data_IF_900560010048
#
_entry.id   IF_900560010048
#
_cell.length_a   1.000
_cell.length_b   1.000
_cell.length_c   1.000
_cell.angle_alpha   90.00
_cell.angle_beta   90.00
_cell.angle_gamma   90.00
#
_symmetry.space_group_name_H-M   'P 1'
#
loop_
_entity.id
_entity.type
_entity.pdbx_description
1 polymer ?
#
# COMPACT_ATOMS: atom_id res chain seq x y z
N UNK A 1 4.36 84.67 -8.05
CA UNK A 1 2.80 83.74 -6.71
C UNK A 1 3.57 82.57 -6.63
N UNK A 2 4.12 82.64 -5.10
CA UNK A 2 4.83 81.64 -4.47
C UNK A 2 3.50 79.72 -4.04
N UNK A 3 3.60 78.71 -4.21
CA UNK A 3 2.58 78.29 -4.11
C UNK A 3 2.52 78.06 -2.44
N UNK A 4 1.21 77.77 -1.91
CA UNK A 4 0.56 77.47 -0.57
C UNK A 4 1.26 76.10 -0.07
N UNK A 5 1.86 75.80 1.47
CA UNK A 5 2.56 74.92 1.69
C UNK A 5 1.05 73.90 2.29
N UNK A 6 1.39 72.11 1.48
CA UNK A 6 0.80 71.34 2.14
C UNK A 6 0.29 71.57 3.24
N UNK A 7 -0.86 71.30 4.23
CA UNK A 7 -1.01 70.84 5.50
C UNK A 7 -0.97 69.64 6.14
N UNK A 8 0.50 69.34 7.18
CA UNK A 8 0.28 67.63 6.99
C UNK A 8 -0.70 67.60 8.61
N UNK A 9 -1.77 66.62 8.17
CA UNK A 9 -2.66 66.53 9.61
C UNK A 9 -1.75 65.20 10.15
N UNK A 10 -1.89 65.60 11.57
CA UNK A 10 -1.33 64.76 12.22
C UNK A 10 -1.96 63.43 12.17
N UNK A 11 -1.31 62.40 11.99
CA UNK A 11 -1.94 60.88 12.29
C UNK A 11 -2.06 60.74 13.71
N UNK A 12 -2.76 60.55 14.65
CA UNK A 12 -3.08 60.29 16.25
C UNK A 12 -2.20 59.19 16.24
N UNK A 13 -1.20 59.08 17.51
CA UNK A 13 -0.46 58.02 18.15
C UNK A 13 -1.30 56.88 18.56
N UNK A 14 -2.37 56.82 18.23
CA UNK A 14 -3.43 55.71 19.50
C UNK A 14 -3.69 54.80 17.84
N UNK A 15 -3.17 54.89 16.73
CA UNK A 15 -3.38 53.67 15.44
C UNK A 15 -2.13 53.14 15.51
N UNK A 16 -1.05 53.23 16.04
CA UNK A 16 0.16 52.64 16.30
C UNK A 16 -0.45 51.39 17.43
N UNK A 17 -0.41 51.73 18.64
CA UNK A 17 -0.19 50.55 19.57
C UNK A 17 -1.43 49.66 19.12
N UNK A 18 -2.21 49.53 18.60
CA UNK A 18 -3.01 48.08 18.11
C UNK A 18 -2.29 47.22 17.72
N UNK A 19 -1.26 47.74 16.89
CA UNK A 19 -0.50 46.92 15.37
C UNK A 19 0.65 46.08 15.85
N UNK A 20 0.98 46.42 17.24
CA UNK A 20 1.91 46.31 17.85
C UNK A 20 1.41 44.59 18.81
N UNK A 21 0.50 45.08 19.48
CA UNK A 21 -0.48 43.79 20.12
C UNK A 21 -1.31 42.55 18.97
N UNK A 22 -1.29 43.32 17.71
CA UNK A 22 -1.65 42.38 16.61
C UNK A 22 -0.53 41.03 16.13
N UNK A 23 0.78 41.29 16.27
CA UNK A 23 1.69 40.75 15.81
C UNK A 23 2.41 39.49 17.04
N UNK A 24 2.11 39.74 18.10
CA UNK A 24 2.42 39.56 19.67
C UNK A 24 1.52 37.72 19.49
N UNK A 25 0.64 37.85 18.75
CA UNK A 25 -0.86 36.39 19.03
C UNK A 25 0.31 35.01 18.11
N UNK A 26 0.85 36.16 17.42
CA UNK A 26 1.27 35.02 16.17
C UNK A 26 2.37 33.74 16.25
N UNK A 27 3.15 34.08 17.33
CA UNK A 27 4.12 33.47 17.92
C UNK A 27 3.98 32.03 19.08
N UNK A 28 2.84 31.55 19.41
CA UNK A 28 1.86 30.24 19.52
C UNK A 28 1.50 29.19 19.31
N UNK A 29 2.06 28.51 18.44
CA UNK A 29 1.20 27.71 17.18
C UNK A 29 2.08 26.94 16.21
N UNK A 30 3.12 26.79 16.33
CA UNK A 30 4.15 25.17 15.89
C UNK A 30 4.92 25.07 17.16
N UNK A 31 4.40 23.80 17.28
CA UNK A 31 4.63 23.23 18.49
C UNK A 31 3.81 21.69 18.62
N UNK A 32 3.64 21.14 17.35
CA UNK A 32 3.18 19.68 17.48
C UNK A 32 4.18 18.95 17.26
N UNK A 33 4.82 18.65 18.29
CA UNK A 33 5.97 17.75 18.83
C UNK A 33 4.60 16.35 19.60
N UNK A 34 4.28 16.04 18.73
CA UNK A 34 3.54 14.57 19.38
C UNK A 34 4.01 13.28 17.82
N UNK A 35 5.02 13.22 18.31
CA UNK A 35 5.34 12.15 17.75
C UNK A 35 4.19 10.89 17.58
N UNK A 36 3.16 11.11 16.47
CA UNK A 36 2.32 10.56 15.87
C UNK A 36 3.23 10.34 14.89
N UNK A 37 3.61 8.95 14.65
CA UNK A 37 3.92 8.16 13.19
C UNK A 37 2.97 8.22 12.02
N UNK A 38 1.25 8.32 12.58
CA UNK A 38 0.54 8.66 11.62
C UNK A 38 -0.15 7.22 11.41
N UNK A 39 -1.08 7.29 10.41
CA UNK A 39 -2.32 5.68 10.04
C UNK A 39 -1.91 5.52 8.35
N UNK A 40 -1.72 4.09 8.66
CA UNK A 40 -1.50 3.51 7.17
C UNK A 40 -3.09 2.55 6.87
N UNK A 41 -3.41 2.83 5.47
CA UNK A 41 -4.73 1.84 5.24
C UNK A 41 -4.37 1.07 4.08
N UNK A 42 -4.53 -0.66 4.34
CA UNK A 42 -3.91 -1.00 4.15
C UNK A 42 -5.11 -1.89 3.60
N UNK A 43 -5.21 -2.51 2.27
CA UNK A 43 -5.66 -3.61 1.49
C UNK A 43 -4.78 -4.87 1.13
N UNK A 44 -5.70 -5.61 2.17
CA UNK A 44 -4.89 -6.87 2.30
C UNK A 44 -5.89 -7.99 1.04
N UNK A 45 -5.54 -8.97 -0.28
CA UNK A 45 -5.84 -9.84 -0.61
C UNK A 45 -5.71 -11.00 0.11
N UNK A 46 -5.11 -10.94 1.61
CA UNK A 46 -4.31 -12.07 1.97
C UNK A 46 -5.22 -12.41 3.61
N UNK A 47 -5.36 -13.48 3.88
CA UNK A 47 -5.99 -13.53 4.88
C UNK A 47 -5.28 -13.03 6.05
N UNK A 48 -6.26 -12.81 7.01
CA UNK A 48 -5.53 -12.25 8.73
C UNK A 48 -4.41 -12.94 9.36
N UNK A 49 -4.92 -14.54 9.45
CA UNK A 49 -4.63 -15.53 10.08
C UNK A 49 -2.98 -15.94 9.44
N UNK A 50 -2.85 -15.17 8.39
CA UNK A 50 -1.27 -14.96 7.46
C UNK A 50 -0.52 -13.71 7.51
N UNK A 51 -1.03 -13.20 7.58
CA UNK A 51 -0.18 -11.31 7.53
C UNK A 51 -0.40 -10.56 8.71
N UNK A 52 -1.56 -11.11 9.57
CA UNK A 52 -1.77 -9.89 10.71
C UNK A 52 -0.61 -9.65 11.67
N UNK A 53 -0.10 -11.08 11.78
CA UNK A 53 1.27 -11.01 13.24
C UNK A 53 2.41 -10.04 12.52
N UNK A 54 2.42 -10.10 10.80
CA UNK A 54 3.59 -9.05 10.64
C UNK A 54 3.30 -7.83 10.34
N UNK A 55 2.01 -7.98 10.15
CA UNK A 55 1.39 -6.14 10.25
C UNK A 55 1.80 -5.91 11.35
N UNK A 56 1.20 -6.27 12.59
CA UNK A 56 1.22 -6.33 14.01
C UNK A 56 2.46 -5.76 14.45
N UNK A 57 3.65 -6.44 14.00
CA UNK A 57 5.38 -6.11 14.38
C UNK A 57 5.58 -5.16 13.89
N UNK A 58 5.09 -4.94 12.39
CA UNK A 58 5.32 -3.45 11.55
C UNK A 58 4.75 -2.06 12.67
N UNK A 59 3.56 -2.35 12.86
CA UNK A 59 3.20 -1.72 13.75
C UNK A 59 3.89 -1.15 15.10
N UNK A 60 4.18 -2.50 15.47
CA UNK A 60 4.82 -1.95 16.71
C UNK A 60 6.33 -1.25 17.18
N UNK A 61 6.69 -1.60 15.85
CA UNK A 61 8.17 -1.43 15.87
C UNK A 61 8.33 0.15 15.22
N UNK A 62 6.95 0.81 14.39
CA UNK A 62 7.41 2.07 13.47
C UNK A 62 6.29 2.90 14.52
N UNK A 63 5.14 2.63 15.22
CA UNK A 63 4.73 3.30 15.87
C UNK A 63 3.05 3.84 15.00
N UNK A 64 3.47 3.38 13.87
CA UNK A 64 2.02 3.57 12.87
C UNK A 64 0.90 2.73 13.22
N UNK A 65 -0.11 3.71 13.26
CA UNK A 65 -1.40 2.78 13.17
C UNK A 65 -1.72 2.54 11.99
N UNK A 66 -1.93 1.27 11.43
CA UNK A 66 -2.34 -0.18 10.68
C UNK A 66 -3.69 -0.30 10.42
N UNK A 67 -4.69 0.40 9.56
CA UNK A 67 -6.04 -0.30 9.57
C UNK A 67 -5.75 -1.08 8.49
N UNK A 68 -6.62 -2.18 8.42
CA UNK A 68 -6.68 -3.00 7.55
C UNK A 68 -8.28 -3.80 7.00
N UNK A 69 -8.20 -3.35 6.03
CA UNK A 69 -9.49 -3.96 5.01
C UNK A 69 -9.22 -5.59 4.55
N UNK A 70 -9.50 -6.59 4.66
CA UNK A 70 -9.45 -7.85 4.50
C UNK A 70 -10.74 -8.46 3.71
N UNK A 71 -10.01 -8.20 2.31
CA UNK A 71 -10.98 -9.16 1.38
C UNK A 71 -10.18 -9.85 0.40
N UNK A 72 -10.86 -11.15 -0.32
CA UNK A 72 -9.92 -11.76 -1.72
C UNK A 72 -9.47 -10.66 -2.91
N UNK A 73 -8.64 -10.84 -3.10
CA UNK A 73 -7.88 -10.10 -3.85
C UNK A 73 -8.21 -9.35 -5.35
N UNK A 74 -9.53 -10.57 -5.91
CA UNK A 74 -10.24 -9.60 -7.07
C UNK A 74 -11.06 -8.84 -6.36
N UNK A 75 -11.93 -8.82 -4.94
CA UNK A 75 -12.90 -7.88 -4.78
C UNK A 75 -12.02 -6.76 -4.61
N UNK A 76 -10.78 -6.71 -3.90
CA UNK A 76 -10.20 -5.64 -3.33
C UNK A 76 -9.65 -5.04 -4.39
N UNK A 77 -9.44 -5.56 -5.78
CA UNK A 77 -9.01 -4.69 -6.76
C UNK A 77 -10.19 -3.94 -7.65
N UNK A 78 -11.25 -4.48 -7.26
CA UNK A 78 -12.71 -4.04 -8.19
C UNK A 78 -13.12 -2.76 -7.10
N UNK A 79 -12.99 -3.13 -5.85
CA UNK A 79 -13.03 -1.72 -5.03
C UNK A 79 -12.16 -0.72 -5.18
N UNK A 80 -11.05 -1.31 -5.15
CA UNK A 80 -9.99 0.19 -5.79
C UNK A 80 -10.36 0.89 -6.97
N UNK A 81 -10.50 -0.08 -7.75
CA UNK A 81 -10.99 0.80 -9.09
C UNK A 81 -12.38 1.97 -8.96
N UNK A 82 -13.43 1.10 -7.93
CA UNK A 82 -14.25 1.69 -7.87
C UNK A 82 -14.42 3.36 -7.06
N UNK A 83 -13.37 2.81 -6.04
CA UNK A 83 -12.85 4.05 -5.30
C UNK A 83 -11.91 5.20 -6.00
N UNK A 84 -11.46 4.94 -7.42
CA UNK A 84 -10.20 6.04 -7.64
C UNK A 84 -9.56 6.68 -6.63
N UNK A 85 -9.65 7.54 -7.04
CA UNK A 85 -8.43 8.46 -6.36
C UNK A 85 -9.29 8.97 -4.34
N UNK A 86 -10.42 8.57 -4.67
CA UNK A 86 -11.07 8.86 -3.33
C UNK A 86 -10.75 7.64 -2.45
N UNK A 87 -9.87 6.35 -3.09
CA UNK A 87 -9.65 5.12 -1.82
C UNK A 87 -8.60 5.54 -0.72
N UNK A 88 -8.90 5.33 0.40
CA UNK A 88 -8.19 5.85 1.62
C UNK A 88 -7.15 4.45 1.45
N UNK A 89 -6.74 3.50 0.53
CA UNK A 89 -6.35 2.71 0.69
C UNK A 89 -4.63 3.00 0.32
N UNK A 90 -3.45 3.12 1.31
CA UNK A 90 -1.65 3.90 0.78
C UNK A 90 -1.54 2.42 0.47
N UNK A 91 -1.66 1.12 0.48
CA UNK A 91 -0.92 0.25 0.60
C UNK A 91 -1.99 -1.12 -0.39
N UNK A 92 -1.73 -1.41 -1.13
CA UNK A 92 -2.42 -2.96 -1.41
C UNK A 92 -1.38 -3.98 -1.69
N UNK A 93 -1.95 -4.89 -0.55
CA UNK A 93 -1.59 -5.97 -0.58
C UNK A 93 -2.11 -7.46 -1.22
N UNK A 94 -1.49 -7.41 -2.29
CA UNK A 94 -2.65 -8.72 -3.22
C UNK A 94 -1.80 -10.10 -2.66
N UNK A 95 -2.53 -11.40 -3.31
CA UNK A 95 -2.40 -12.37 -3.10
C UNK A 95 -1.67 -13.13 -4.24
N UNK A 96 -1.52 -12.71 -5.48
CA UNK A 96 -0.87 -12.96 -7.24
C UNK A 96 -0.51 -11.64 -7.60
N UNK A 97 0.16 -11.88 -8.46
CA UNK A 97 0.23 -10.09 -9.53
C UNK A 97 -0.49 -10.01 -10.10
N UNK A 98 -1.66 -11.10 -10.69
CA UNK A 98 -2.58 -10.60 -11.59
C UNK A 98 -3.62 -9.89 -10.98
N UNK A 99 -4.05 -9.52 -9.40
CA UNK A 99 -4.39 -8.70 -9.30
C UNK A 99 -4.03 -7.26 -9.05
N UNK A 100 -2.61 -7.03 -8.85
CA UNK A 100 -2.06 -6.03 -9.47
C UNK A 100 -1.58 -5.13 -10.21
N UNK A 101 -1.87 -6.22 -11.74
CA UNK A 101 -2.03 -5.80 -13.20
C UNK A 101 -3.37 -5.14 -13.19
N UNK A 102 -4.37 -5.61 -12.76
CA UNK A 102 -5.69 -5.23 -12.55
C UNK A 102 -5.79 -3.85 -12.08
N UNK A 103 -4.72 -3.29 -10.83
CA UNK A 103 -4.41 -1.84 -10.65
C UNK A 103 -3.64 -0.94 -11.00
N UNK A 104 -2.94 -1.51 -11.85
CA UNK A 104 -1.81 -1.01 -11.95
C UNK A 104 -1.32 0.77 -12.53
N UNK A 105 -2.89 1.02 -13.27
CA UNK A 105 -3.06 2.48 -13.23
C UNK A 105 -2.69 3.65 -12.28
N UNK A 106 -3.31 2.73 -11.10
CA UNK A 106 -3.43 3.15 -9.41
C UNK A 106 -2.31 3.21 -8.29
N UNK A 107 -1.19 2.51 -9.22
CA UNK A 107 -0.05 2.13 -8.48
C UNK A 107 1.25 3.69 -8.42
N UNK A 108 1.68 3.88 -7.31
CA UNK A 108 2.72 4.79 -7.35
C UNK A 108 4.24 3.82 -7.57
N UNK A 109 5.13 4.67 -8.53
CA UNK A 109 6.68 4.06 -8.96
C UNK A 109 7.29 4.23 -7.25
N UNK A 110 7.93 2.78 -7.18
CA UNK A 110 8.79 2.93 -5.82
C UNK A 110 9.83 3.02 -5.89
N UNK A 111 10.17 3.57 -4.73
CA UNK A 111 11.84 3.49 -4.07
C UNK A 111 12.78 2.81 -4.88
N UNK A 112 13.90 3.09 -5.69
CA UNK A 112 14.71 2.25 -6.17
C UNK A 112 15.18 0.95 -4.95
N UNK A 113 15.96 2.03 -3.86
CA UNK A 113 16.25 1.07 -2.73
C UNK A 113 15.12 -0.14 -2.14
N UNK A 114 13.48 -0.05 -2.52
CA UNK A 114 12.93 -1.12 -2.67
C UNK A 114 12.68 -2.23 -2.97
N UNK A 115 13.01 -1.87 -4.74
CA UNK A 115 12.92 -2.51 -5.70
C UNK A 115 14.41 -3.36 -5.83
N UNK A 116 15.38 -2.95 -5.23
CA UNK A 116 16.44 -3.80 -4.99
C UNK A 116 16.51 -4.83 -4.17
N UNK A 117 15.66 -5.06 -3.04
CA UNK A 117 15.81 -5.92 -1.92
C UNK A 117 15.53 -6.95 -2.47
N UNK A 118 14.44 -7.06 -3.78
CA UNK A 118 14.16 -7.94 -4.38
C UNK A 118 14.69 -8.51 -5.60
N UNK A 119 14.81 -9.99 -5.84
CA UNK A 119 15.42 -10.04 -7.42
C UNK A 119 14.30 -9.30 -8.48
N UNK A 120 15.18 -9.52 -10.12
CA UNK A 120 14.24 -8.88 -10.93
C UNK A 120 13.23 -9.45 -11.35
N UNK A 121 12.98 -10.51 -11.47
CA UNK A 121 11.63 -11.49 -11.44
C UNK A 121 10.43 -11.32 -10.72
N UNK A 122 10.99 -11.02 -9.52
CA UNK A 122 9.89 -10.65 -8.44
C UNK A 122 9.44 -8.64 -8.28
N UNK A 123 10.29 -8.35 -9.21
CA UNK A 123 9.43 -7.49 -9.04
C UNK A 123 8.62 -6.74 -10.34
N UNK A 124 7.84 -5.58 -10.00
CA UNK A 124 7.10 -4.93 -11.65
C UNK A 124 8.55 -4.42 -12.42
N UNK A 125 8.33 -4.93 -13.74
CA UNK A 125 9.18 -4.28 -14.73
C UNK A 125 9.70 -2.40 -14.74
N UNK A 126 7.88 -1.93 -14.51
CA UNK A 126 7.72 -0.54 -14.30
C UNK A 126 8.04 -0.22 -13.04
N UNK A 127 8.10 -0.79 -11.70
CA UNK A 127 8.58 -0.18 -10.59
C UNK A 127 7.71 -0.29 -9.84
N UNK A 128 6.55 -0.48 -10.38
CA UNK A 128 5.20 -0.08 -8.97
C UNK A 128 4.75 -1.09 -8.20
N UNK A 129 5.32 -2.17 -8.36
CA UNK A 129 5.00 -3.54 -7.08
C UNK A 129 6.39 -4.51 -6.84
N UNK A 130 6.33 -4.72 -6.19
CA UNK A 130 7.15 -5.80 -5.21
C UNK A 130 6.96 -7.11 -5.42
N UNK A 131 7.14 -8.36 -4.76
CA UNK A 131 7.08 -9.32 -4.68
C UNK A 131 7.50 -9.97 -3.14
N UNK A 132 6.74 -10.28 -1.98
CA UNK A 132 7.45 -10.30 -0.72
C UNK A 132 7.11 -11.79 -0.63
N UNK A 133 6.50 -12.52 -1.19
CA UNK A 133 6.62 -13.73 -0.73
C UNK A 133 6.14 -14.90 -2.43
N UNK A 134 6.58 -15.95 -2.46
CA UNK A 134 6.62 -16.63 -3.40
C UNK A 134 5.78 -18.14 -3.02
N UNK A 135 5.25 -18.72 -3.82
CA UNK A 135 4.49 -20.06 -3.79
C UNK A 135 4.49 -20.65 -4.65
N UNK A 136 5.32 -22.08 -4.53
CA UNK A 136 5.33 -22.97 -5.64
C UNK A 136 4.27 -24.26 -5.65
N UNK A 137 3.78 -24.52 -7.20
CA UNK A 137 2.49 -25.19 -7.28
C UNK A 137 3.20 -26.88 -7.51
N UNK A 138 2.86 -27.39 -6.56
CA UNK A 138 3.46 -28.54 -6.43
C UNK A 138 2.07 -29.64 -6.42
N UNK A 139 2.49 -30.84 -7.51
CA UNK A 139 1.29 -31.84 -7.41
C UNK A 139 1.39 -33.19 -5.95
N UNK A 140 0.79 -33.23 -5.18
CA UNK A 140 0.80 -33.83 -3.77
C UNK A 140 0.02 -34.91 -4.21
N UNK A 141 0.68 -35.91 -4.06
CA UNK A 141 -0.08 -37.31 -4.42
C UNK A 141 0.31 -38.29 -3.24
N UNK A 142 -0.36 -39.54 -3.21
CA UNK A 142 -0.12 -40.28 -1.95
C UNK A 142 0.34 -41.31 -2.50
N UNK A 143 1.51 -42.22 -1.83
CA UNK A 143 2.85 -42.79 -1.72
C UNK A 143 2.37 -44.08 -1.92
N UNK A 144 1.32 -44.60 -0.72
CA UNK A 144 0.40 -46.18 -1.15
C UNK A 144 0.26 -46.12 -2.54
N UNK A 145 -0.54 -45.24 -3.34
CA UNK A 145 -0.99 -44.87 -4.34
C UNK A 145 -0.51 -45.00 -5.61
N UNK A 146 0.77 -44.55 -5.39
CA UNK A 146 1.29 -43.67 -6.92
C UNK A 146 3.22 -44.08 -6.29
N UNK A 147 3.94 -44.46 -6.87
CA UNK A 147 5.10 -44.53 -6.65
C UNK A 147 5.82 -43.37 -7.08
N UNK A 148 6.85 -42.42 -7.25
CA UNK A 148 7.42 -40.88 -6.98
C UNK A 148 8.13 -41.55 -8.46
N UNK A 149 8.13 -42.89 -9.19
CA UNK A 149 8.83 -42.69 -10.36
C UNK A 149 7.56 -43.05 -11.35
N UNK A 150 6.34 -42.73 -11.24
CA UNK A 150 4.72 -42.87 -12.08
C UNK A 150 4.68 -41.41 -11.83
N UNK A 151 5.17 -40.73 -11.20
CA UNK A 151 4.43 -38.78 -11.04
C UNK A 151 4.84 -38.68 -12.74
N UNK A 152 4.32 -37.95 -13.11
CA UNK A 152 4.59 -37.04 -14.38
C UNK A 152 5.71 -35.94 -14.36
N UNK A 153 6.40 -35.98 -15.75
CA UNK A 153 7.35 -34.98 -15.43
C UNK A 153 6.94 -33.77 -16.09
N UNK A 154 5.91 -33.13 -16.56
CA UNK A 154 5.21 -32.37 -17.25
C UNK A 154 3.48 -32.15 -16.20
N UNK A 155 3.09 -30.73 -16.03
CA UNK A 155 1.52 -31.22 -15.75
C UNK A 155 0.83 -31.35 -16.84
N UNK A 156 1.23 -31.50 -18.46
CA UNK A 156 0.39 -32.06 -19.23
C UNK A 156 0.13 -33.21 -19.54
N UNK A 157 1.76 -34.04 -18.73
CA UNK A 157 1.19 -35.88 -18.91
C UNK A 157 0.43 -35.95 -17.51
N UNK A 158 -0.68 -34.99 -17.22
CA UNK A 158 -1.47 -35.43 -16.40
C UNK A 158 -3.20 -35.64 -17.11
N UNK A 159 -2.71 -35.11 -18.19
CA UNK A 159 -3.72 -35.82 -20.05
C UNK A 159 -4.04 -36.82 -20.18
N UNK A 160 -3.19 -37.65 -19.69
CA UNK A 160 -2.64 -39.59 -20.02
C UNK A 160 -4.02 -40.28 -19.27
N UNK A 161 -4.43 -40.53 -20.04
CA UNK A 161 -5.74 -41.75 -19.70
C UNK A 161 -5.67 -42.56 -18.35
N UNK A 162 -4.15 -42.86 -17.82
CA UNK A 162 -3.67 -43.54 -16.71
C UNK A 162 -4.47 -42.69 -15.12
N UNK A 163 -3.81 -41.45 -15.67
CA UNK A 163 -4.52 -40.92 -14.79
C UNK A 163 -6.41 -40.26 -14.11
N UNK A 164 -6.96 -40.64 -15.27
CA UNK A 164 -8.35 -40.55 -15.31
C UNK A 164 -9.13 -41.55 -13.67
N UNK A 165 -9.77 -40.56 -13.37
CA UNK A 165 -10.18 -40.39 -12.07
C UNK A 165 -9.84 -40.57 -10.65
N UNK A 166 -8.05 -40.07 -10.63
CA UNK A 166 -7.05 -40.38 -9.45
C UNK A 166 -6.65 -38.50 -9.70
N UNK A 167 -7.21 -37.90 -10.29
CA UNK A 167 -6.88 -36.68 -9.74
C UNK A 167 -7.79 -35.66 -9.01
N UNK A 168 -7.01 -35.13 -7.93
CA UNK A 168 -8.41 -33.88 -7.29
C UNK A 168 -7.83 -32.68 -7.61
N UNK A 169 -8.85 -31.37 -7.81
CA UNK A 169 -7.93 -30.32 -8.18
C UNK A 169 -8.56 -29.26 -7.12
N UNK A 170 -8.15 -28.46 -6.67
CA UNK A 170 -8.80 -27.25 -5.45
C UNK A 170 -9.33 -26.35 -6.86
N UNK A 171 -10.40 -25.94 -7.34
CA UNK A 171 -10.60 -25.16 -8.15
C UNK A 171 -10.02 -23.75 -6.73
N UNK A 172 -9.62 -22.52 -7.90
CA UNK A 172 -9.29 -20.94 -7.44
C UNK A 172 -10.37 -20.14 -7.33
#
# INVERSE_FOLDING_TARGET
MPPRPLSMRHLRPKLLLALVALIAGLAAGCGSDTNDAGSLYLYSGRSESLVGPIIKQFAELTGIDVQVKYAGTASLAATLLEEGDRSPADVFYAQDPGGLGVVESMLGVLPAETLERVSEWARSPQGLWVGISGRARVLVFNPERVSESELPASIEDLTDPKWKGRLGWAPT
#
